data_IF_218116043887
#
_entry.id   IF_218116043887
#
_cell.length_a   1.000
_cell.length_b   1.000
_cell.length_c   1.000
_cell.angle_alpha   90.00
_cell.angle_beta   90.00
_cell.angle_gamma   90.00
#
_symmetry.space_group_name_H-M   'P 1'
#
loop_
_entity.id
_entity.type
_entity.pdbx_description
1 polymer ?
#
# COMPACT_ATOMS: atom_id res chain seq x y z
N UNK A 1 7.91 12.33 -4.27
CA UNK A 1 7.84 11.42 -5.15
C UNK A 1 8.74 11.52 -5.91
N UNK A 2 9.81 10.71 -6.01
CA UNK A 2 10.79 11.19 -7.40
C UNK A 2 10.17 10.19 -8.41
N UNK A 3 10.23 9.01 -8.07
CA UNK A 3 10.36 7.96 -9.48
C UNK A 3 9.29 6.81 -8.56
N UNK A 4 8.15 6.87 -9.46
CA UNK A 4 6.85 5.68 -9.94
C UNK A 4 7.61 4.23 -10.47
N UNK A 5 7.02 3.27 -9.87
CA UNK A 5 7.45 2.13 -10.25
C UNK A 5 5.96 1.84 -10.55
N UNK A 6 5.41 0.94 -12.00
CA UNK A 6 4.56 0.23 -11.66
C UNK A 6 5.05 -1.23 -12.65
N UNK A 7 4.07 -2.25 -12.23
CA UNK A 7 3.89 -3.42 -13.21
C UNK A 7 3.15 -4.07 -13.44
N UNK A 8 2.81 -4.59 -14.68
CA UNK A 8 1.35 -4.65 -15.30
C UNK A 8 1.48 -6.69 -15.66
N UNK A 9 0.65 -7.08 -15.97
CA UNK A 9 0.30 -8.24 -16.48
C UNK A 9 -1.12 -8.29 -17.42
N UNK A 10 -0.79 -6.64 -18.14
CA UNK A 10 -2.06 -6.53 -19.35
C UNK A 10 -3.20 -6.73 -19.06
N UNK A 11 -3.49 -7.50 -17.56
CA UNK A 11 -5.30 -7.46 -17.28
C UNK A 11 -5.88 -5.81 -16.87
N UNK A 12 -6.82 -5.99 -17.11
CA UNK A 12 -8.11 -4.91 -17.07
C UNK A 12 -7.52 -4.16 -15.24
N UNK A 13 -6.75 -5.25 -14.33
CA UNK A 13 -6.31 -4.85 -13.20
C UNK A 13 -4.86 -4.33 -13.32
N UNK A 14 -4.34 -4.48 -14.08
CA UNK A 14 -2.77 -3.97 -14.31
C UNK A 14 -3.17 -2.57 -14.94
N UNK A 15 -4.30 -2.33 -16.28
CA UNK A 15 -4.12 -1.44 -16.68
C UNK A 15 -4.74 0.18 -16.25
N UNK A 16 -5.76 -0.63 -14.78
CA UNK A 16 -5.64 0.40 -13.81
C UNK A 16 -4.60 1.08 -13.03
N UNK A 17 -3.72 0.18 -12.35
CA UNK A 17 -2.45 0.16 -12.04
C UNK A 17 -1.28 1.10 -12.31
N UNK A 18 -1.42 0.87 -14.14
CA UNK A 18 -0.41 1.87 -14.57
C UNK A 18 -1.37 3.26 -14.69
N UNK A 19 -2.68 3.10 -14.81
CA UNK A 19 -3.45 4.74 -14.88
C UNK A 19 -2.87 5.26 -13.94
N UNK A 20 -3.12 4.43 -12.40
CA UNK A 20 -3.25 5.10 -11.14
C UNK A 20 -1.74 5.54 -10.81
N UNK A 21 -0.61 4.88 -11.47
CA UNK A 21 0.97 5.68 -11.84
C UNK A 21 1.33 6.44 -12.40
N UNK A 22 0.74 6.81 -14.00
CA UNK A 22 0.60 7.66 -14.65
C UNK A 22 0.24 9.16 -13.96
N UNK A 23 -0.89 9.06 -12.90
CA UNK A 23 -1.73 10.23 -12.70
C UNK A 23 -1.04 10.59 -11.30
N UNK A 24 -0.64 9.61 -10.36
CA UNK A 24 0.98 9.96 -9.63
C UNK A 24 1.54 10.66 -10.10
N UNK A 25 2.53 10.11 -11.39
CA UNK A 25 3.83 10.86 -11.65
C UNK A 25 3.59 11.73 -12.47
N UNK A 26 2.18 12.15 -13.03
CA UNK A 26 1.92 13.90 -13.61
C UNK A 26 1.46 14.57 -12.34
N UNK A 27 1.38 14.29 -11.40
CA UNK A 27 0.74 15.13 -10.30
C UNK A 27 1.89 15.42 -9.44
N UNK A 28 3.05 14.63 -9.39
CA UNK A 28 4.27 14.76 -8.54
C UNK A 28 5.47 14.91 -9.25
N UNK A 29 5.31 15.29 -10.79
CA UNK A 29 5.85 15.39 -11.81
C UNK A 29 7.48 14.48 -11.46
N UNK A 30 6.79 13.20 -11.29
CA UNK A 30 7.90 12.03 -11.01
C UNK A 30 7.92 11.17 -11.81
N UNK A 31 9.70 10.63 -12.64
CA UNK A 31 9.59 9.80 -13.51
C UNK A 31 8.81 8.28 -13.21
N UNK A 32 8.35 7.74 -14.39
CA UNK A 32 7.04 6.46 -14.60
C UNK A 32 8.23 5.59 -14.98
N UNK A 33 8.42 4.19 -14.85
CA UNK A 33 8.93 3.30 -14.88
C UNK A 33 7.92 2.40 -15.12
N UNK A 34 7.46 1.64 -16.01
CA UNK A 34 6.34 0.73 -16.72
C UNK A 34 7.16 -0.40 -17.14
N UNK A 35 6.47 -1.78 -15.85
CA UNK A 35 7.75 -2.80 -16.20
C UNK A 35 6.43 -4.47 -16.57
N UNK A 36 6.99 -4.89 -17.26
CA UNK A 36 6.11 -6.17 -17.55
C UNK A 36 7.12 -7.74 -17.25
N UNK A 37 6.83 -8.73 -16.58
CA UNK A 37 7.85 -9.58 -16.49
C UNK A 37 7.08 -10.78 -16.91
N UNK A 38 8.00 -11.03 -17.79
CA UNK A 38 7.85 -12.24 -18.41
C UNK A 38 7.91 -14.26 -18.22
N UNK A 39 7.71 -14.77 -18.22
CA UNK A 39 7.98 -16.23 -17.95
C UNK A 39 9.10 -16.40 -18.66
N UNK A 40 10.28 -16.84 -17.69
CA UNK A 40 11.48 -17.26 -18.61
C UNK A 40 11.22 -18.23 -19.35
N UNK A 41 12.82 -18.51 -20.10
CA UNK A 41 12.67 -19.41 -21.23
C UNK A 41 12.64 -20.59 -20.47
N UNK A 42 13.27 -21.05 -19.56
CA UNK A 42 13.33 -22.14 -18.82
C UNK A 42 11.97 -22.74 -18.55
N UNK A 43 10.91 -21.83 -18.19
CA UNK A 43 9.61 -22.05 -17.80
C UNK A 43 8.26 -22.44 -19.11
N UNK A 44 8.98 -21.29 -19.77
CA UNK A 44 8.13 -21.67 -21.42
C UNK A 44 8.51 -22.83 -22.03
N UNK A 45 9.66 -23.52 -22.28
CA UNK A 45 9.86 -24.57 -22.22
C UNK A 45 9.35 -25.90 -21.88
N UNK A 46 9.36 -25.96 -21.06
CA UNK A 46 8.82 -27.11 -19.85
C UNK A 46 7.14 -26.82 -20.16
N UNK A 47 6.66 -26.00 -20.81
CA UNK A 47 5.13 -26.10 -20.91
C UNK A 47 4.98 -26.33 -22.25
N UNK A 48 6.36 -26.43 -23.41
CA UNK A 48 6.04 -26.72 -24.47
C UNK A 48 7.37 -27.11 -25.17
N UNK A 49 6.90 -28.82 -24.91
CA UNK A 49 8.01 -29.71 -26.05
C UNK A 49 8.81 -28.90 -27.26
N UNK A 50 8.47 -27.53 -27.66
CA UNK A 50 8.68 -27.19 -29.10
C UNK A 50 9.29 -25.86 -28.86
N UNK A 51 10.46 -25.64 -29.67
CA UNK A 51 11.28 -24.51 -30.13
C UNK A 51 11.31 -22.88 -29.81
N UNK A 52 13.03 -22.55 -29.19
CA UNK A 52 13.34 -21.55 -28.56
C UNK A 52 12.11 -20.15 -29.57
N UNK A 53 11.62 -20.70 -31.09
CA UNK A 53 11.04 -19.68 -31.76
C UNK A 53 9.75 -19.03 -31.08
N UNK A 54 9.13 -19.84 -30.02
CA UNK A 54 7.95 -19.43 -29.67
C UNK A 54 8.36 -18.34 -28.51
N UNK A 55 9.44 -19.09 -27.52
CA UNK A 55 9.85 -18.24 -26.01
C UNK A 55 10.11 -16.73 -27.00
N UNK A 56 10.97 -16.47 -28.42
CA UNK A 56 11.21 -14.89 -28.72
C UNK A 56 10.00 -14.30 -29.00
N UNK A 57 8.95 -15.15 -29.97
CA UNK A 57 7.33 -14.67 -30.08
C UNK A 57 6.99 -13.86 -29.16
N UNK A 58 7.20 -14.62 -28.13
CA UNK A 58 6.25 -14.23 -26.41
C UNK A 58 6.66 -13.07 -26.12
N UNK A 59 8.12 -12.76 -26.03
CA UNK A 59 9.29 -11.65 -25.66
C UNK A 59 8.67 -10.62 -26.39
N UNK A 60 8.90 -10.78 -28.06
CA UNK A 60 8.28 -9.48 -28.97
C UNK A 60 6.74 -9.31 -28.49
N UNK A 61 6.23 -9.94 -28.26
CA UNK A 61 4.17 -9.40 -27.99
C UNK A 61 4.47 -9.05 -27.12
N UNK A 62 5.53 -9.29 -25.59
CA UNK A 62 5.35 -8.53 -24.42
C UNK A 62 5.43 -7.17 -24.38
N UNK A 63 6.88 -6.84 -25.64
CA UNK A 63 7.54 -5.93 -25.56
C UNK A 63 6.54 -5.14 -26.33
N UNK A 64 5.60 -5.00 -27.46
CA UNK A 64 4.88 -4.60 -28.24
C UNK A 64 3.76 -4.36 -27.09
N UNK A 65 3.27 -5.03 -26.41
CA UNK A 65 2.24 -4.84 -26.01
C UNK A 65 2.35 -3.17 -24.44
N UNK A 66 3.58 -3.43 -23.93
CA UNK A 66 4.48 -2.78 -23.33
C UNK A 66 4.26 -0.88 -23.76
N UNK A 67 4.94 -1.02 -24.97
CA UNK A 67 4.40 0.04 -26.06
C UNK A 67 3.68 0.28 -25.80
N UNK A 68 2.13 -0.02 -26.66
CA UNK A 68 1.04 0.53 -26.53
C UNK A 68 0.57 1.08 -25.13
N UNK A 69 0.68 0.27 -24.22
CA UNK A 69 1.06 1.15 -22.32
C UNK A 69 1.08 2.02 -22.80
N UNK A 70 2.02 2.45 -23.02
CA UNK A 70 3.34 3.33 -23.10
C UNK A 70 2.67 4.83 -23.79
N UNK A 71 2.03 4.33 -24.80
CA UNK A 71 1.87 5.26 -25.76
C UNK A 71 0.26 5.73 -25.37
N UNK A 72 -0.31 4.77 -24.75
CA UNK A 72 -2.02 4.96 -24.42
C UNK A 72 -1.71 6.07 -23.05
N UNK A 73 -1.01 5.69 -22.34
CA UNK A 73 -0.85 6.27 -21.08
C UNK A 73 0.13 7.96 -21.41
N UNK A 74 0.55 7.88 -22.11
CA UNK A 74 1.14 9.60 -22.51
C UNK A 74 1.20 9.76 -23.65
N UNK A 75 0.30 9.87 -24.89
CA UNK A 75 0.67 9.85 -25.98
C UNK A 75 1.15 11.54 -26.26
N UNK A 76 0.97 12.55 -25.40
CA UNK A 76 1.62 13.86 -25.85
C UNK A 76 3.31 13.80 -25.44
N UNK A 77 3.45 12.45 -24.73
CA UNK A 77 5.06 12.33 -24.45
C UNK A 77 5.70 13.63 -23.36
N UNK A 78 4.64 13.79 -22.42
CA UNK A 78 4.78 14.54 -21.06
C UNK A 78 5.61 14.05 -19.85
N UNK A 79 6.08 13.05 -19.97
CA UNK A 79 6.46 12.38 -18.70
C UNK A 79 7.56 11.87 -19.08
N UNK A 80 8.27 11.55 -17.88
CA UNK A 80 9.58 10.90 -17.83
C UNK A 80 9.42 9.69 -17.90
N UNK A 81 8.62 8.94 -19.27
CA UNK A 81 8.40 7.49 -19.17
C UNK A 81 9.38 6.44 -19.75
N UNK A 82 9.67 5.36 -19.32
CA UNK A 82 10.68 4.34 -19.25
C UNK A 82 9.85 3.36 -19.07
N UNK A 83 10.12 2.09 -20.14
CA UNK A 83 9.77 0.71 -20.32
C UNK A 83 10.50 -0.32 -19.70
N UNK A 84 10.38 -1.49 -18.97
CA UNK A 84 11.44 -2.20 -19.07
C UNK A 84 10.42 -3.91 -19.33
N UNK A 85 10.65 -4.69 -19.99
CA UNK A 85 10.66 -5.71 -20.27
C UNK A 85 11.78 -7.30 -19.49
N UNK A 86 11.66 -7.80 -18.04
CA UNK A 86 12.12 -7.96 -17.21
C UNK A 86 11.54 -9.87 -17.92
N UNK A 87 12.41 -10.94 -17.29
CA UNK A 87 12.09 -12.39 -17.52
C UNK A 87 12.45 -13.43 -15.92
N UNK A 88 11.45 -13.53 -15.59
CA UNK A 88 11.79 -14.51 -14.43
C UNK A 88 10.19 -14.61 -13.36
N UNK A 89 10.67 -14.71 -12.11
CA UNK A 89 9.47 -14.37 -11.12
C UNK A 89 8.62 -13.50 -10.96
N UNK A 90 7.73 -13.17 -11.17
CA UNK A 90 6.98 -11.89 -11.23
C UNK A 90 7.41 -11.17 -9.74
N UNK A 91 6.89 -11.46 -8.59
CA UNK A 91 7.22 -10.83 -7.37
C UNK A 91 8.58 -10.64 -6.75
N UNK A 92 9.43 -11.64 -6.90
CA UNK A 92 11.11 -11.42 -6.81
C UNK A 92 11.69 -10.26 -7.94
N UNK A 93 11.25 -10.19 -9.13
CA UNK A 93 11.79 -9.36 -10.10
C UNK A 93 11.28 -7.97 -10.62
N UNK A 94 9.84 -7.94 -10.05
CA UNK A 94 9.28 -6.76 -9.35
C UNK A 94 10.28 -5.57 -8.60
N UNK A 95 10.29 -6.69 -7.02
CA UNK A 95 10.74 -5.88 -5.99
C UNK A 95 12.21 -5.59 -6.08
N UNK A 96 13.07 -6.49 -7.20
CA UNK A 96 14.24 -6.08 -7.57
C UNK A 96 14.64 -5.02 -8.35
N UNK A 97 13.47 -4.55 -9.73
CA UNK A 97 13.68 -3.76 -9.98
C UNK A 97 12.93 -2.12 -9.63
N UNK A 98 11.87 -2.38 -8.31
CA UNK A 98 11.79 -1.40 -7.56
C UNK A 98 13.18 -1.05 -6.60
N UNK A 99 13.97 -1.84 -6.71
CA UNK A 99 15.12 -1.54 -5.73
C UNK A 99 16.26 -0.74 -6.83
N UNK A 100 16.44 -1.46 -8.19
CA UNK A 100 17.09 -0.77 -9.02
C UNK A 100 17.32 0.17 -9.37
N UNK A 101 15.65 0.72 -9.41
CA UNK A 101 15.21 1.95 -10.25
C UNK A 101 15.34 3.30 -8.83
N UNK A 102 15.51 2.62 -7.80
CA UNK A 102 15.29 3.53 -6.65
C UNK A 102 14.03 4.08 -6.40
N UNK A 103 13.00 3.64 -6.98
CA UNK A 103 11.33 3.84 -6.72
C UNK A 103 11.37 4.44 -5.49
N UNK A 104 10.45 5.53 -5.13
CA UNK A 104 10.04 5.86 -4.20
C UNK A 104 8.54 4.93 -4.01
N UNK A 105 7.86 4.73 -5.11
CA UNK A 105 6.65 4.18 -4.89
C UNK A 105 6.62 2.69 -5.86
N UNK A 106 5.94 1.85 -5.87
CA UNK A 106 5.52 0.46 -6.70
C UNK A 106 4.19 0.28 -6.41
N UNK A 107 3.89 0.46 -7.62
CA UNK A 107 2.21 -0.02 -8.00
C UNK A 107 2.05 -1.20 -8.91
N UNK A 108 1.02 -1.81 -8.09
CA UNK A 108 0.70 -3.11 -8.98
C UNK A 108 -1.01 -3.49 -8.68
N UNK A 109 -1.80 -4.04 -9.68
CA UNK A 109 -2.86 -4.29 -9.48
C UNK A 109 -3.28 -5.19 -8.26
N UNK A 110 -4.35 -5.11 -7.24
CA UNK A 110 -4.48 -5.79 -5.97
C UNK A 110 -5.11 -7.64 -6.68
N UNK A 111 -5.32 -7.29 -7.97
CA UNK A 111 -5.57 -8.89 -8.28
C UNK A 111 -5.25 -9.05 -10.00
N UNK A 112 -4.40 -9.83 -10.41
CA UNK A 112 -4.04 -9.71 -11.61
C UNK A 112 -5.06 -10.73 -12.66
N UNK A 113 -4.39 -11.16 -13.83
CA UNK A 113 -5.16 -12.22 -14.90
C UNK A 113 -5.89 -13.60 -14.29
N UNK A 114 -5.30 -14.01 -13.44
CA UNK A 114 -5.51 -15.55 -13.20
C UNK A 114 -6.60 -14.97 -11.57
N UNK A 115 -7.05 -13.69 -11.54
CA UNK A 115 -7.82 -13.50 -10.30
C UNK A 115 -9.20 -13.10 -10.61
N UNK A 116 -10.28 -14.25 -9.84
CA UNK A 116 -11.19 -14.59 -9.52
C UNK A 116 -11.75 -13.86 -9.40
N UNK A 117 -13.36 -13.22 -10.67
CA UNK A 117 -13.97 -11.73 -10.88
C UNK A 117 -14.80 -11.85 -10.00
N UNK A 118 -15.74 -13.06 -9.28
CA UNK A 118 -16.49 -13.47 -8.37
C UNK A 118 -15.74 -14.20 -6.94
N UNK A 119 -15.75 -13.12 -6.17
CA UNK A 119 -15.16 -13.78 -4.96
C UNK A 119 -15.12 -12.80 -3.93
N UNK A 120 -14.62 -13.00 -2.49
CA UNK A 120 -14.34 -12.08 -2.03
C UNK A 120 -13.10 -11.28 -1.95
N UNK A 121 -13.32 -9.60 -2.11
CA UNK A 121 -11.94 -8.89 -2.19
C UNK A 121 -10.72 -9.67 -1.84
N UNK A 122 -9.60 -10.14 -2.44
CA UNK A 122 -8.44 -10.66 -2.20
C UNK A 122 -7.08 -10.21 -2.70
N UNK A 123 -6.17 -10.83 -2.61
CA UNK A 123 -4.79 -10.43 -3.77
C UNK A 123 -4.39 -11.67 -4.64
N UNK A 124 -3.85 -10.95 -5.61
CA UNK A 124 -3.20 -11.66 -6.60
C UNK A 124 -2.30 -12.08 -5.76
N UNK A 125 -1.42 -13.89 -6.79
CA UNK A 125 -0.11 -14.49 -6.01
C UNK A 125 0.81 -13.45 -5.86
N UNK A 126 0.62 -12.35 -7.03
CA UNK A 126 2.13 -12.05 -7.39
C UNK A 126 1.73 -10.74 -6.09
N UNK A 127 0.96 -9.86 -5.82
CA UNK A 127 0.48 -8.68 -4.60
C UNK A 127 0.80 -9.31 -3.32
N UNK A 128 0.15 -10.49 -3.16
CA UNK A 128 0.48 -11.45 -2.04
C UNK A 128 1.87 -11.59 -1.33
N UNK A 129 2.87 -11.68 -2.70
CA UNK A 129 3.91 -11.94 -2.34
C UNK A 129 4.90 -10.44 -1.80
N UNK A 130 4.46 -9.38 -2.93
CA UNK A 130 5.02 -7.99 -3.01
C UNK A 130 4.91 -7.49 -1.46
N UNK A 131 3.52 -7.92 -1.30
CA UNK A 131 3.45 -6.78 0.10
C UNK A 131 4.28 -7.36 1.43
N UNK A 132 4.98 -8.43 1.10
CA UNK A 132 6.02 -8.72 2.48
C UNK A 132 7.21 -8.86 1.81
N UNK A 133 7.57 -8.21 0.49
CA UNK A 133 8.95 -8.37 -0.09
C UNK A 133 9.73 -6.89 -0.51
N UNK A 134 8.51 -6.03 -0.75
CA UNK A 134 9.02 -4.91 -0.87
C UNK A 134 9.61 -3.75 0.26
N UNK A 135 10.78 -3.08 -0.33
CA UNK A 135 11.08 -2.14 0.85
C UNK A 135 10.91 -0.86 0.25
N UNK A 136 9.86 -1.07 -0.82
CA UNK A 136 9.45 0.72 -1.06
C UNK A 136 7.86 0.60 -1.04
N UNK A 137 7.12 1.97 -0.52
CA UNK A 137 5.58 2.07 -0.64
C UNK A 137 5.65 1.44 -1.48
N UNK A 138 4.12 0.27 -1.17
CA UNK A 138 3.26 -0.68 -2.48
C UNK A 138 2.10 -0.09 -1.84
N UNK A 139 1.55 0.67 -3.39
CA UNK A 139 0.29 0.73 -3.83
C UNK A 139 -0.64 -0.64 -4.30
N UNK A 140 -1.34 -0.77 -3.87
CA UNK A 140 -2.23 -2.14 -4.16
C UNK A 140 -3.41 -1.61 -4.90
N UNK A 141 -3.48 -0.98 -6.09
CA UNK A 141 -4.52 -0.43 -7.04
C UNK A 141 -6.06 -1.54 -7.21
N UNK A 142 -7.06 -0.88 -6.98
CA UNK A 142 -8.38 -1.67 -7.38
C UNK A 142 -9.18 -0.81 -7.86
N UNK A 143 -9.55 0.23 -8.28
CA UNK A 143 -10.35 1.09 -8.63
C UNK A 143 -9.37 2.24 -9.56
N UNK A 144 -10.19 2.56 -10.25
CA UNK A 144 -9.65 4.06 -11.06
C UNK A 144 -9.27 5.07 -10.18
N UNK A 145 -8.47 5.99 -10.47
CA UNK A 145 -8.46 7.01 -10.19
C UNK A 145 -9.51 7.56 -9.76
N UNK A 146 -9.61 8.76 -8.35
CA UNK A 146 -10.91 9.44 -8.34
C UNK A 146 -10.25 10.98 -8.11
N UNK A 147 -11.34 11.83 -8.66
CA UNK A 147 -11.05 13.06 -8.80
C UNK A 147 -11.06 13.67 -7.25
N UNK A 148 -11.47 13.36 -6.35
CA UNK A 148 -11.66 13.69 -5.12
C UNK A 148 -11.31 12.55 -4.06
N UNK A 149 -9.71 12.75 -3.56
CA UNK A 149 -9.70 11.66 -3.09
C UNK A 149 -10.14 11.84 -1.45
N UNK A 150 -10.51 10.37 -1.18
CA UNK A 150 -11.31 10.79 0.43
C UNK A 150 -10.08 9.48 1.15
N UNK A 151 -9.70 9.72 2.31
CA UNK A 151 -7.91 8.72 2.37
C UNK A 151 -8.00 8.41 3.85
N UNK A 152 -8.56 7.36 4.57
CA UNK A 152 -7.70 7.20 5.60
C UNK A 152 -6.91 6.78 5.81
N UNK A 153 -5.47 6.82 6.93
CA UNK A 153 -3.87 6.78 7.60
C UNK A 153 -4.50 5.97 8.62
N UNK A 154 -4.34 4.63 9.17
CA UNK A 154 -3.99 4.24 9.81
C UNK A 154 -2.97 3.97 10.85
N UNK A 155 -2.57 4.41 11.99
CA UNK A 155 -1.22 4.68 12.93
C UNK A 155 -1.50 3.94 13.81
N UNK A 156 -0.66 3.58 14.64
CA UNK A 156 -0.14 2.72 15.60
C UNK A 156 0.54 3.50 16.76
N UNK A 157 0.73 4.70 16.48
CA UNK A 157 1.68 5.28 17.15
C UNK A 157 3.35 4.90 17.08
N UNK A 158 3.65 3.69 16.36
CA UNK A 158 5.15 3.81 16.10
C UNK A 158 5.91 4.64 15.71
N UNK A 159 7.11 4.37 15.24
CA UNK A 159 8.26 4.90 14.40
C UNK A 159 7.94 4.81 12.50
N UNK A 160 6.79 3.87 12.47
CA UNK A 160 6.41 4.41 11.14
C UNK A 160 5.38 5.28 10.61
N UNK A 161 4.38 5.58 11.94
CA UNK A 161 2.89 6.48 12.21
C UNK A 161 3.41 7.92 11.42
N UNK A 162 4.70 8.17 11.48
CA UNK A 162 4.98 9.44 10.77
C UNK A 162 4.89 9.49 9.31
N UNK A 163 5.85 8.71 8.48
CA UNK A 163 5.87 8.23 7.45
C UNK A 163 4.24 7.61 6.49
N UNK A 164 3.65 7.05 7.48
CA UNK A 164 2.29 6.93 6.85
C UNK A 164 1.40 8.07 6.41
N UNK A 165 1.66 8.97 8.20
CA UNK A 165 0.49 9.97 7.73
C UNK A 165 1.31 11.10 6.82
N UNK A 166 2.55 11.18 6.40
CA UNK A 166 3.02 11.89 4.96
C UNK A 166 2.68 11.47 3.83
N UNK A 167 2.53 10.17 3.80
CA UNK A 167 1.95 9.37 2.59
C UNK A 167 0.57 9.78 2.68
N UNK A 168 -0.20 9.57 3.61
CA UNK A 168 -1.49 9.65 3.50
C UNK A 168 -1.84 11.27 3.18
N UNK A 169 -1.03 12.38 3.90
CA UNK A 169 -1.12 13.59 3.24
C UNK A 169 -0.94 14.16 2.23
N UNK A 170 -0.22 13.48 1.51
CA UNK A 170 0.24 13.32 -0.35
C UNK A 170 -0.88 12.63 -0.88
N UNK A 171 -1.49 11.50 -0.48
CA UNK A 171 -2.90 10.98 -1.44
C UNK A 171 -3.87 11.67 -1.46
N UNK A 172 -4.19 12.27 0.05
CA UNK A 172 -5.18 13.36 0.28
C UNK A 172 -5.04 14.71 -0.48
N UNK A 173 -4.20 14.79 -1.06
CA UNK A 173 -4.30 16.24 -1.49
C UNK A 173 -5.29 16.89 -2.59
N UNK A 174 -6.04 17.87 -2.19
CA UNK A 174 -7.27 18.27 -2.74
C UNK A 174 -8.69 17.32 -2.45
N UNK A 175 -8.22 16.68 -1.00
CA UNK A 175 -9.59 16.06 -0.60
C UNK A 175 -9.32 15.84 0.66
N UNK A 176 -10.72 15.04 1.12
CA UNK A 176 -10.07 14.95 2.76
C UNK A 176 -9.10 13.58 3.24
N UNK A 177 -8.70 14.06 4.75
CA UNK A 177 -7.54 13.04 5.36
C UNK A 177 -8.16 12.67 6.47
N UNK A 178 -8.67 11.30 6.60
CA UNK A 178 -9.18 10.89 8.09
C UNK A 178 -7.76 10.16 8.78
N UNK A 179 -7.55 10.14 10.01
CA UNK A 179 -6.40 9.26 10.69
C UNK A 179 -6.97 8.71 11.49
N UNK A 180 -7.02 7.31 11.51
CA UNK A 180 -7.66 5.89 12.74
C UNK A 180 -6.31 5.81 13.31
N UNK A 181 -6.70 5.76 14.87
CA UNK A 181 -5.70 4.77 15.77
C UNK A 181 -7.15 4.27 16.84
N UNK A 182 -6.51 3.01 16.91
CA UNK A 182 -7.48 1.94 17.87
C UNK A 182 -6.04 1.71 18.80
N UNK A 183 -6.79 1.77 20.53
CA UNK A 183 -5.80 1.54 21.35
C UNK A 183 -6.63 0.27 21.86
N UNK A 184 -5.65 -0.42 22.88
CA UNK A 184 -6.38 -1.25 23.92
C UNK A 184 -6.14 -1.27 25.26
N UNK A 185 -7.12 -1.19 26.64
CA UNK A 185 -6.63 -0.57 28.11
C UNK A 185 -5.70 -1.66 28.27
N UNK A 186 -4.23 -1.82 28.63
CA UNK A 186 -3.52 -3.16 29.32
C UNK A 186 -4.58 -3.36 30.68
N UNK A 187 -4.46 -4.29 30.89
CA UNK A 187 -4.48 -5.21 32.04
C UNK A 187 -6.06 -5.18 32.26
N UNK A 188 -7.01 -4.38 31.51
CA UNK A 188 -8.31 -3.77 31.99
C UNK A 188 -8.95 -5.37 32.40
N UNK A 189 -9.06 -6.80 31.31
CA UNK A 189 -9.88 -7.96 31.85
C UNK A 189 -9.59 -8.90 33.14
N UNK A 190 -7.87 -8.30 33.40
CA UNK A 190 -7.44 -8.98 34.56
C UNK A 190 -7.95 -7.90 35.28
N UNK A 191 -7.40 -6.66 35.72
CA UNK A 191 -7.82 -6.11 36.74
C UNK A 191 -9.35 -6.49 37.11
N UNK A 192 -10.10 -6.59 36.20
CA UNK A 192 -11.82 -6.65 36.31
C UNK A 192 -11.74 -8.20 37.00
N UNK A 193 -11.36 -8.88 36.32
CA UNK A 193 -11.12 -10.37 36.98
C UNK A 193 -10.70 -10.49 38.87
N UNK A 194 -9.68 -9.49 38.99
CA UNK A 194 -9.28 -9.63 40.18
C UNK A 194 -9.97 -8.65 41.08
N UNK A 195 -11.17 -8.17 40.58
CA UNK A 195 -12.36 -7.17 41.65
C UNK A 195 -11.95 -6.10 41.59
N UNK A 196 -11.12 -5.39 41.18
CA UNK A 196 -11.02 -3.83 40.96
C UNK A 196 -12.58 -3.49 40.56
N UNK A 197 -12.98 -2.24 41.39
CA UNK A 197 -14.10 -1.53 41.04
C UNK A 197 -14.23 -0.55 39.77
N UNK A 198 -15.10 -0.87 39.34
CA UNK A 198 -16.09 -0.36 37.57
C UNK A 198 -14.95 0.89 37.48
N UNK A 199 -15.94 1.98 38.29
CA UNK A 199 -15.28 2.99 38.65
C UNK A 199 -13.85 3.65 38.42
N UNK A 200 -12.94 2.30 39.24
CA UNK A 200 -11.22 2.53 39.27
C UNK A 200 -10.73 2.33 37.45
N UNK A 201 -11.75 1.28 36.70
CA UNK A 201 -11.40 1.21 35.52
C UNK A 201 -11.63 2.03 34.56
N UNK A 202 -13.20 2.54 35.04
CA UNK A 202 -13.27 3.83 33.96
C UNK A 202 -12.48 5.24 33.71
N UNK A 203 -12.05 5.56 35.32
CA UNK A 203 -10.89 6.42 35.71
C UNK A 203 -9.44 5.96 34.66
N UNK A 204 -8.94 5.01 34.87
CA UNK A 204 -7.76 4.35 34.46
C UNK A 204 -8.25 4.41 32.41
N UNK A 205 -9.51 4.11 31.94
CA UNK A 205 -9.71 3.85 30.94
C UNK A 205 -9.97 5.54 30.11
N UNK A 206 -10.40 6.16 30.67
CA UNK A 206 -10.28 7.36 30.61
C UNK A 206 -8.83 7.99 30.29
N UNK A 207 -7.74 8.07 31.28
CA UNK A 207 -6.74 8.13 31.67
C UNK A 207 -5.58 7.73 30.38
N UNK A 208 -5.62 6.81 29.90
CA UNK A 208 -5.56 5.81 28.48
C UNK A 208 -5.82 6.37 27.43
N UNK A 209 -6.71 6.66 27.15
CA UNK A 209 -7.85 7.74 25.65
C UNK A 209 -6.82 9.17 25.64
N UNK A 210 -7.03 9.79 26.79
CA UNK A 210 -6.37 11.04 27.13
C UNK A 210 -4.91 10.92 26.28
N UNK A 211 -4.31 10.18 27.19
CA UNK A 211 -2.98 10.18 26.75
C UNK A 211 -2.88 9.73 25.00
N UNK A 212 -3.47 8.90 24.58
CA UNK A 212 -3.54 7.98 23.33
C UNK A 212 -4.26 9.51 22.53
N UNK A 213 -4.71 10.50 22.48
CA UNK A 213 -5.59 11.88 21.97
C UNK A 213 -4.58 12.58 21.72
N UNK A 214 -3.55 13.16 23.38
CA UNK A 214 -2.09 14.00 23.28
C UNK A 214 -1.20 13.08 21.89
N UNK A 215 -0.65 11.94 22.23
CA UNK A 215 0.18 11.38 21.18
C UNK A 215 -0.19 11.52 19.62
N UNK A 216 -1.19 11.49 19.54
CA UNK A 216 -2.14 11.38 18.16
C UNK A 216 -1.78 12.76 17.71
N UNK A 217 -2.44 13.87 18.43
CA UNK A 217 -2.44 15.34 18.04
C UNK A 217 -1.12 15.87 17.69
N UNK A 218 -0.07 15.26 18.79
CA UNK A 218 1.26 15.92 18.96
C UNK A 218 1.59 15.40 17.30
N UNK A 219 1.35 13.66 16.93
CA UNK A 219 1.83 13.36 15.98
C UNK A 219 1.44 14.17 14.31
N UNK A 220 0.03 14.25 14.44
CA UNK A 220 -0.43 15.78 13.30
C UNK A 220 -0.37 16.31 12.98
N UNK A 221 -0.23 17.34 14.21
CA UNK A 221 0.40 18.58 14.28
C UNK A 221 2.21 18.13 13.99
N UNK A 222 2.81 17.71 14.31
CA UNK A 222 4.43 17.47 13.73
C UNK A 222 4.20 17.06 12.04
N UNK A 223 3.77 16.02 11.70
CA UNK A 223 3.82 15.89 10.34
C UNK A 223 3.06 16.38 9.40
N UNK A 224 0.99 17.23 9.56
CA UNK A 224 0.77 17.69 9.26
C UNK A 224 0.37 19.08 9.14
N UNK A 225 1.41 20.04 9.23
CA UNK A 225 1.24 21.59 9.73
C UNK A 225 -0.07 22.09 9.18
N UNK A 226 -1.12 22.52 9.74
CA UNK A 226 -2.04 23.15 9.07
C UNK A 226 -2.84 22.34 8.21
N UNK A 227 -3.37 21.29 7.96
CA UNK A 227 -4.14 20.87 7.25
C UNK A 227 -5.02 20.41 8.55
N UNK A 228 -6.33 20.52 7.61
CA UNK A 228 -7.66 19.58 8.29
C UNK A 228 -7.28 18.11 8.30
N UNK A 229 -7.42 17.60 9.97
CA UNK A 229 -7.83 16.39 9.94
C UNK A 229 -8.93 15.87 10.56
N UNK A 230 -9.54 14.64 10.14
CA UNK A 230 -10.60 14.21 10.95
C UNK A 230 -9.59 12.87 11.72
N UNK A 231 -9.66 12.92 12.78
CA UNK A 231 -8.83 12.21 14.07
C UNK A 231 -10.47 11.25 14.29
N UNK A 232 -9.86 10.02 14.41
CA UNK A 232 -10.93 8.70 14.72
C UNK A 232 -10.09 8.11 15.74
N UNK A 233 -10.37 7.98 17.08
CA UNK A 233 -9.39 7.32 17.74
C UNK A 233 -10.72 6.39 18.49
N UNK A 234 -10.48 5.30 18.53
CA UNK A 234 -11.07 3.70 19.30
C UNK A 234 -10.77 2.74 19.98
N UNK A 235 -11.19 2.88 21.24
CA UNK A 235 -10.70 1.41 21.99
C UNK A 235 -11.30 0.04 21.58
N UNK A 236 -10.45 -0.99 20.91
CA UNK A 236 -10.35 -2.16 20.85
C UNK A 236 -9.66 -2.88 19.73
N UNK A 237 -10.43 -3.89 19.36
CA UNK A 237 -9.61 -4.24 17.82
C UNK A 237 -9.12 -3.31 16.53
N UNK A 238 -8.10 -2.94 15.94
CA UNK A 238 -7.56 -2.50 15.30
C UNK A 238 -8.47 -2.89 13.87
N UNK A 239 -8.17 -4.03 13.34
CA UNK A 239 -8.86 -4.60 12.10
C UNK A 239 -10.64 -4.20 11.90
N UNK A 240 -10.98 -4.83 13.56
CA UNK A 240 -12.58 -4.23 13.35
C UNK A 240 -13.11 -3.29 13.15
N UNK A 241 -12.17 -2.21 14.15
CA UNK A 241 -12.67 -0.60 14.26
C UNK A 241 -12.44 0.06 12.34
N UNK A 242 -11.16 -0.88 11.53
CA UNK A 242 -11.06 -0.23 10.59
C UNK A 242 -11.97 -0.45 9.43
N UNK A 243 -12.40 -1.74 10.06
CA UNK A 243 -13.86 -1.99 8.63
C UNK A 243 -14.85 -1.56 8.91
N UNK A 244 -15.61 -1.02 10.04
CA UNK A 244 -16.55 -0.34 10.42
C UNK A 244 -16.37 0.95 9.50
N UNK A 245 -15.43 1.45 9.19
CA UNK A 245 -14.94 2.94 9.10
C UNK A 245 -15.09 2.70 6.96
N UNK A 246 -14.78 1.74 6.63
CA UNK A 246 -14.89 1.61 4.72
C UNK A 246 -16.21 1.62 4.79
N UNK A 247 -17.25 1.33 5.26
CA UNK A 247 -18.52 1.39 4.52
C UNK A 247 -19.16 2.62 5.18
N UNK A 248 -18.40 3.17 6.24
CA UNK A 248 -19.22 4.92 6.21
C UNK A 248 -18.60 6.00 5.74
N UNK A 249 -17.58 5.69 5.40
CA UNK A 249 -16.67 6.90 5.14
C UNK A 249 -16.27 7.01 3.49
N UNK A 250 -17.10 6.08 2.68
CA UNK A 250 -16.73 5.46 1.26
C UNK A 250 -15.18 6.26 0.58
N UNK A 251 -14.42 5.62 1.60
CA UNK A 251 -12.56 5.56 1.68
C UNK A 251 -12.39 5.51 0.01
N UNK A 252 -11.30 6.39 -0.82
CA UNK A 252 -10.55 5.90 -1.75
C UNK A 252 -9.49 5.36 -1.77
N UNK A 253 -8.93 5.65 -0.52
CA UNK A 253 -7.62 5.05 -0.21
C UNK A 253 -7.19 4.64 1.66
N UNK A 254 -6.99 3.36 1.58
CA UNK A 254 -6.56 3.37 2.91
C UNK A 254 -4.60 3.60 3.06
N UNK A 255 -3.85 4.04 4.27
CA UNK A 255 -2.51 3.91 4.15
C UNK A 255 -2.18 3.59 5.48
N UNK A 256 -0.93 2.65 5.44
CA UNK A 256 -0.70 2.02 6.95
C UNK A 256 0.43 1.78 6.56
N UNK A 257 1.36 1.37 8.21
CA UNK A 257 2.63 0.67 7.91
C UNK A 257 2.88 -0.29 7.60
N UNK A 258 3.76 -1.10 7.06
CA UNK A 258 3.67 -2.55 7.10
C UNK A 258 4.00 -3.35 8.12
N UNK A 259 4.81 -2.67 9.21
CA UNK A 259 5.15 -3.06 10.42
C UNK A 259 4.27 -2.33 11.68
N UNK A 260 3.73 -2.89 13.27
CA UNK A 260 4.21 -2.24 14.46
C UNK A 260 5.12 -3.45 14.85
N UNK A 261 6.45 -2.12 15.15
CA UNK A 261 7.75 -2.63 15.62
C UNK A 261 7.41 -2.10 17.47
N UNK A 262 6.18 -3.35 17.91
CA UNK A 262 5.72 -3.00 18.93
C UNK A 262 7.24 -3.87 20.16
N UNK A 263 8.42 -3.16 21.34
CA UNK A 263 9.32 -3.40 21.98
C UNK A 263 9.35 -4.65 21.82
N UNK A 264 9.86 -5.75 22.60
CA UNK A 264 10.15 -7.09 22.72
C UNK A 264 9.36 -8.73 22.02
N UNK A 265 8.93 -7.95 20.59
CA UNK A 265 8.20 -8.83 19.58
C UNK A 265 9.11 -9.18 18.38
N UNK A 266 9.86 -10.60 18.21
CA UNK A 266 10.71 -10.83 16.95
C UNK A 266 9.72 -10.65 16.27
N UNK A 267 10.73 -9.65 14.99
CA UNK A 267 10.29 -9.51 13.48
C UNK A 267 10.19 -10.55 12.78
N UNK A 268 9.18 -11.64 13.26
CA UNK A 268 9.13 -12.89 12.76
C UNK A 268 7.99 -13.38 11.51
N UNK A 269 7.26 -11.71 10.97
CA UNK A 269 5.96 -12.13 10.07
C UNK A 269 6.56 -10.76 9.67
N UNK A 270 6.34 -10.79 7.98
CA UNK A 270 6.68 -9.53 6.94
C UNK A 270 5.93 -8.85 6.79
N UNK A 271 4.66 -8.83 7.56
CA UNK A 271 3.74 -7.88 7.84
C UNK A 271 2.86 -8.07 9.31
N UNK A 272 2.33 -6.72 9.73
CA UNK A 272 1.34 -6.75 11.03
C UNK A 272 -0.19 -7.18 10.51
N UNK A 273 -0.37 -7.77 11.39
CA UNK A 273 -2.00 -8.34 11.13
C UNK A 273 -3.39 -7.37 10.25
N UNK A 274 -2.61 -6.65 11.00
CA UNK A 274 -4.27 -5.39 10.30
C UNK A 274 -3.50 -5.31 9.04
N UNK A 275 -2.66 -4.28 8.78
CA UNK A 275 -1.97 -4.75 7.30
C UNK A 275 -1.90 -5.64 6.01
N UNK A 276 -1.83 -6.57 6.74
CA UNK A 276 -2.32 -8.23 6.21
C UNK A 276 -3.63 -8.20 5.70
N UNK A 277 -4.85 -8.21 6.59
CA UNK A 277 -6.10 -7.76 6.81
C UNK A 277 -6.39 -6.43 5.38
N UNK A 278 -6.05 -5.47 5.77
CA UNK A 278 -6.49 -4.29 5.06
C UNK A 278 -6.20 -4.66 3.20
N UNK A 279 -4.80 -5.43 3.37
CA UNK A 279 -4.17 -5.65 2.07
C UNK A 279 -5.33 -6.94 1.06
N UNK A 280 -5.75 -7.73 2.01
CA UNK A 280 -6.73 -8.78 1.42
C UNK A 280 -8.43 -8.33 1.19
N UNK A 281 -8.54 -7.61 2.61
CA UNK A 281 -10.11 -7.11 2.46
C UNK A 281 -10.67 -5.89 2.18
N UNK A 282 -9.52 -5.05 2.24
CA UNK A 282 -10.01 -3.65 1.75
C UNK A 282 -10.37 -3.64 0.55
N UNK A 283 -12.01 -3.57 0.56
CA UNK A 283 -12.86 -2.62 -0.67
C UNK A 283 -12.28 -1.07 -1.47
N UNK A 284 -10.80 -0.75 -1.16
CA UNK A 284 -10.79 0.23 -1.55
C UNK A 284 -8.94 0.12 -1.85
N UNK A 285 -8.29 0.95 -2.53
CA UNK A 285 -6.87 0.96 -2.88
C UNK A 285 -6.27 1.51 -1.71
N UNK A 286 -4.73 0.11 -1.26
CA UNK A 286 -4.43 0.56 -0.30
C UNK A 286 -2.78 0.80 -0.06
N UNK A 287 -2.09 1.63 0.38
CA UNK A 287 -0.69 1.86 0.25
C UNK A 287 -0.34 1.33 1.77
N UNK A 288 1.08 0.42 1.39
CA UNK A 288 1.87 -0.03 2.46
C UNK A 288 2.71 0.46 2.49
N UNK A 289 3.40 1.33 3.84
CA UNK A 289 4.22 1.98 4.05
C UNK A 289 5.90 1.15 4.82
N UNK A 290 6.46 0.60 4.19
CA UNK A 290 7.31 -0.32 4.80
C UNK A 290 8.38 0.78 5.65
N UNK A 291 8.93 0.19 7.30
CA UNK A 291 9.37 0.76 7.62
C UNK A 291 10.80 1.51 7.52
N UNK A 292 11.42 1.04 6.98
CA UNK A 292 12.72 1.60 5.69
C UNK A 292 12.50 2.96 5.03
N UNK A 293 10.92 3.48 4.68
CA UNK A 293 10.36 4.56 4.34
C UNK A 293 10.39 5.71 5.32
N UNK A 294 10.53 5.66 6.58
CA UNK A 294 10.56 6.42 7.86
C UNK A 294 12.19 6.53 7.94
N UNK A 295 13.00 5.90 7.60
CA UNK A 295 14.63 6.36 7.65
C UNK A 295 15.43 6.89 6.32
N UNK A 296 14.17 7.28 5.39
CA UNK A 296 14.71 8.05 3.91
C UNK A 296 14.22 9.28 4.19
N UNK A 297 14.58 10.10 5.32
CA UNK A 297 14.16 12.09 5.00
C UNK A 297 15.34 12.19 4.43
N UNK A 298 15.24 12.99 3.30
CA UNK A 298 16.64 13.31 2.56
C UNK A 298 16.41 15.02 3.90
N UNK A 299 17.87 14.45 4.97
CA UNK A 299 17.55 16.14 5.46
C UNK A 299 17.85 17.28 4.34
N UNK A 300 17.09 18.34 4.42
CA UNK A 300 17.01 19.47 3.54
C UNK A 300 18.07 20.26 3.69
#
# INVERSE_FOLDING_TARGET
>A
IQRVLVATDFSPAGQRAVQAAADWARREKAALRVVHVAPSARRLAGLWRSSMRNVHAVHRQAADALRRVAEAIDPDRQLDLSTGLITGSAARQIARAAVEYRANMLVVGARGEHGTTTGPPGLGGTSTKLVGMTPVALLLSRHAPTLIPNVLAAVDLSSVSAAVLQWASRFAAGGTLHVFHAYDVPFASRLQAYGIAAGALDVYSADEHEQHNLQLDSLIASTCPGRDVHRIIERGDAASGLFAHFQRLSLTTLVLGQHSSRPGRPATTAYGSVSRYAAFFSPTDVLIVPAAAAASEPTS
#
